data_IF_402749018114
#
_entry.id   IF_402749018114
#
_cell.length_a   1.000
_cell.length_b   1.000
_cell.length_c   1.000
_cell.angle_alpha   90.00
_cell.angle_beta   90.00
_cell.angle_gamma   90.00
#
_symmetry.space_group_name_H-M   'P 1'
#
loop_
_entity.id
_entity.type
_entity.pdbx_description
1 polymer ?
#
# COMPACT_ATOMS: atom_id res chain seq x y z
N UNK A 1 -23.84 19.43 36.31
CA UNK A 1 -22.76 18.82 36.62
C UNK A 1 -22.77 17.81 37.42
N UNK A 2 -22.95 16.29 36.82
CA UNK A 2 -22.93 14.93 37.07
C UNK A 2 -21.64 14.63 37.47
N UNK A 3 -21.78 14.36 39.25
CA UNK A 3 -19.99 14.58 39.84
C UNK A 3 -19.78 12.84 40.11
N UNK A 4 -20.02 11.69 38.60
CA UNK A 4 -19.80 10.67 39.12
C UNK A 4 -19.57 9.84 37.89
N UNK A 5 -18.88 10.17 37.20
CA UNK A 5 -18.15 9.44 36.13
C UNK A 5 -16.74 9.27 36.22
N UNK A 6 -16.23 8.94 37.18
CA UNK A 6 -14.84 8.45 37.01
C UNK A 6 -14.86 7.00 36.79
N UNK A 7 -14.19 6.88 35.58
CA UNK A 7 -13.78 6.04 34.92
C UNK A 7 -13.97 4.58 35.73
N UNK A 8 -14.35 3.51 35.82
CA UNK A 8 -14.63 2.51 36.36
C UNK A 8 -12.54 1.80 36.09
N UNK A 9 -11.91 1.21 37.38
CA UNK A 9 -10.95 0.68 36.29
C UNK A 9 -10.98 -0.70 35.81
N UNK A 10 -12.01 -1.27 35.76
CA UNK A 10 -12.17 -2.03 34.79
C UNK A 10 -12.42 -1.34 32.81
N UNK A 11 -12.88 0.03 32.91
CA UNK A 11 -13.09 0.57 31.67
C UNK A 11 -11.71 1.04 31.35
N UNK A 12 -10.71 2.03 32.32
CA UNK A 12 -9.33 2.21 31.93
C UNK A 12 -8.60 0.45 31.37
N UNK A 13 -8.70 -0.87 31.58
CA UNK A 13 -8.06 -1.80 31.62
C UNK A 13 -8.43 -2.32 29.97
N UNK A 14 -10.02 -2.24 29.80
CA UNK A 14 -10.71 -2.54 28.33
C UNK A 14 -10.16 -1.12 27.54
N UNK A 15 -10.10 -0.15 27.76
CA UNK A 15 -8.92 1.36 27.12
C UNK A 15 -7.79 0.65 26.81
N UNK A 16 -6.70 0.28 28.01
CA UNK A 16 -5.79 -0.43 27.68
C UNK A 16 -5.63 -1.63 26.85
N UNK A 17 -6.15 -2.47 26.55
CA UNK A 17 -6.29 -3.74 25.83
C UNK A 17 -6.76 -3.27 24.68
N UNK A 18 -7.77 -2.28 24.27
CA UNK A 18 -8.16 -2.03 23.00
C UNK A 18 -7.46 -0.95 22.10
N UNK A 19 -6.32 -0.28 23.05
CA UNK A 19 -5.67 0.22 22.31
C UNK A 19 -4.30 -0.32 21.74
N UNK A 20 -4.08 -1.78 22.56
CA UNK A 20 -3.08 -2.46 22.73
C UNK A 20 -3.07 -3.14 20.96
N UNK A 21 -4.62 -3.16 20.82
CA UNK A 21 -5.89 -4.55 19.59
C UNK A 21 -5.13 -3.61 18.32
N UNK A 22 -5.55 -1.89 18.23
CA UNK A 22 -5.15 -1.19 17.64
C UNK A 22 -3.48 -0.58 17.06
N UNK A 23 -2.97 -0.82 18.37
CA UNK A 23 -1.58 -0.57 18.29
C UNK A 23 -1.55 0.42 18.38
N UNK A 24 -2.09 1.59 19.37
CA UNK A 24 -1.31 2.81 19.67
C UNK A 24 -0.79 3.09 21.13
N UNK A 25 -0.70 2.27 22.01
CA UNK A 25 0.18 2.21 22.48
C UNK A 25 1.76 2.49 22.20
N UNK A 26 2.32 2.92 23.08
CA UNK A 26 4.30 3.10 23.22
C UNK A 26 4.53 2.19 23.27
N UNK A 27 5.63 1.56 22.86
CA UNK A 27 6.32 0.51 23.19
C UNK A 27 7.27 -0.10 24.50
N UNK A 28 6.71 1.32 25.55
CA UNK A 28 6.73 1.13 26.92
C UNK A 28 5.61 0.75 27.57
N UNK A 29 4.96 1.10 27.21
CA UNK A 29 2.78 0.74 27.55
C UNK A 29 2.87 -0.32 27.22
N UNK A 30 3.41 -0.90 25.58
CA UNK A 30 2.96 -2.27 25.60
C UNK A 30 3.54 -3.03 26.11
N UNK A 31 5.26 -3.14 26.49
CA UNK A 31 5.76 -4.04 26.88
C UNK A 31 5.53 -4.33 28.69
N UNK A 32 5.02 -3.21 29.17
CA UNK A 32 4.64 -3.21 30.32
C UNK A 32 2.64 -4.00 30.56
N UNK A 33 2.32 -3.65 29.54
CA UNK A 33 0.96 -4.32 29.15
C UNK A 33 1.10 -5.92 29.08
N UNK A 34 2.25 -6.62 28.25
CA UNK A 34 2.50 -7.89 27.78
C UNK A 34 3.33 -8.35 28.75
N UNK A 35 3.68 -7.78 29.58
CA UNK A 35 4.41 -8.30 30.80
C UNK A 35 2.88 -8.73 32.17
N UNK A 36 2.15 -8.03 32.29
CA UNK A 36 0.62 -7.93 32.95
C UNK A 36 -0.09 -9.36 32.19
N UNK A 37 -0.14 -9.34 31.04
CA UNK A 37 -0.65 -10.70 30.38
C UNK A 37 0.17 -11.74 30.51
N UNK A 38 1.20 -11.86 30.74
CA UNK A 38 1.91 -13.19 31.14
C UNK A 38 1.77 -14.14 32.49
N UNK A 39 1.15 -12.83 33.74
CA UNK A 39 0.68 -13.44 34.80
C UNK A 39 -0.48 -13.22 35.29
N UNK A 40 -1.50 -12.31 34.07
CA UNK A 40 -2.39 -12.82 34.54
C UNK A 40 -4.10 -13.29 33.52
N UNK A 41 -4.31 -14.32 34.00
CA UNK A 41 -5.10 -15.18 33.43
C UNK A 41 -6.66 -14.32 33.01
N UNK A 42 -6.98 -13.64 33.60
CA UNK A 42 -8.27 -12.35 33.33
C UNK A 42 -8.14 -11.61 32.31
N UNK A 43 -7.01 -10.94 32.32
CA UNK A 43 -7.02 -9.96 31.65
C UNK A 43 -5.91 -10.89 29.88
N UNK A 44 -6.17 -12.49 29.95
CA UNK A 44 -6.20 -12.69 28.93
C UNK A 44 -7.20 -13.38 28.26
N UNK A 45 -8.22 -13.75 28.78
CA UNK A 45 -9.61 -14.04 28.38
C UNK A 45 -9.97 -12.87 27.98
N UNK A 46 -10.09 -11.62 28.80
CA UNK A 46 -10.83 -10.50 28.03
C UNK A 46 -9.94 -10.04 26.55
N UNK A 47 -8.79 -9.71 26.81
CA UNK A 47 -8.06 -9.37 25.41
C UNK A 47 -8.55 -10.90 24.54
N UNK A 48 -8.65 -11.88 24.63
CA UNK A 48 -9.26 -13.06 23.58
C UNK A 48 -10.56 -12.20 23.07
N UNK A 49 -11.33 -12.22 24.23
CA UNK A 49 -13.01 -12.12 23.37
C UNK A 49 -13.13 -10.70 22.89
N UNK A 50 -12.08 -9.63 23.12
CA UNK A 50 -12.02 -8.54 22.46
C UNK A 50 -11.34 -8.76 20.76
N UNK A 51 -10.99 -9.21 20.84
CA UNK A 51 -10.22 -9.70 19.48
C UNK A 51 -11.09 -10.49 18.87
N UNK A 52 -11.94 -11.59 19.59
CA UNK A 52 -13.20 -12.31 18.51
C UNK A 52 -14.09 -11.28 18.09
N UNK A 53 -14.52 -9.93 19.16
CA UNK A 53 -15.40 -9.07 18.54
C UNK A 53 -14.86 -8.29 17.06
N UNK A 54 -13.83 -7.88 17.08
CA UNK A 54 -13.09 -7.61 16.17
C UNK A 54 -13.37 -8.37 14.72
N UNK A 55 -12.77 -9.64 14.73
CA UNK A 55 -13.05 -10.19 13.97
C UNK A 55 -14.50 -10.96 13.59
N UNK A 56 -15.00 -10.70 14.56
CA UNK A 56 -16.81 -10.44 13.78
C UNK A 56 -17.43 -9.11 13.33
N UNK A 57 -16.48 -7.90 13.62
CA UNK A 57 -17.09 -6.66 12.95
C UNK A 57 -16.00 -6.73 11.59
N UNK A 58 -15.07 -7.68 11.30
CA UNK A 58 -14.55 -8.09 10.10
C UNK A 58 -15.40 -8.68 9.14
N UNK A 59 -15.81 -9.97 9.47
CA UNK A 59 -16.77 -10.71 9.22
C UNK A 59 -18.04 -10.38 8.91
N UNK A 60 -18.37 -8.55 8.67
CA UNK A 60 -19.62 -8.64 8.97
C UNK A 60 -19.75 -8.12 7.06
N UNK A 61 -21.25 -8.69 6.64
CA UNK A 61 -21.08 -8.03 5.41
C UNK A 61 -20.53 -7.13 4.78
N UNK A 62 -20.15 -6.65 3.76
CA UNK A 62 -19.71 -5.35 3.29
C UNK A 62 -21.03 -5.16 2.89
N UNK A 63 -21.54 -4.03 3.24
CA UNK A 63 -23.77 -3.36 2.51
C UNK A 63 -22.97 -3.44 1.03
N UNK A 64 -23.36 -3.70 -0.04
CA UNK A 64 -23.18 -3.51 -1.60
C UNK A 64 -23.29 -2.22 -1.40
N UNK A 65 -22.35 -1.51 -1.86
CA UNK A 65 -22.02 0.13 -1.95
C UNK A 65 -23.66 0.30 -3.16
N UNK A 66 -24.19 0.70 -2.91
CA UNK A 66 -25.34 0.66 -3.90
C UNK A 66 -24.77 2.29 -4.94
N UNK A 67 -24.34 1.49 -5.93
CA UNK A 67 -23.76 2.88 -7.16
C UNK A 67 -24.89 3.68 -7.26
N UNK A 68 -26.46 3.86 -6.80
CA UNK A 68 -27.23 4.64 -6.84
C UNK A 68 -26.94 5.88 -5.51
N UNK A 69 -26.57 5.57 -4.55
CA UNK A 69 -25.85 6.92 -3.74
C UNK A 69 -25.00 6.80 -3.90
N UNK A 70 -23.93 6.43 -4.21
CA UNK A 70 -22.22 7.56 -5.56
C UNK A 70 -23.09 8.49 -5.93
N UNK A 71 -23.88 7.68 -7.13
CA UNK A 71 -24.29 8.77 -8.26
C UNK A 71 -25.36 10.06 -7.75
N UNK A 72 -26.36 9.45 -6.45
CA UNK A 72 -26.80 10.44 -5.85
C UNK A 72 -26.06 11.70 -5.23
N UNK A 73 -25.08 11.23 -4.80
CA UNK A 73 -24.34 12.10 -3.78
C UNK A 73 -23.32 12.98 -4.83
N UNK A 74 -23.04 12.77 -6.27
CA UNK A 74 -22.17 13.11 -7.24
C UNK A 74 -23.30 14.14 -7.89
N UNK A 75 -24.31 13.92 -8.00
CA UNK A 75 -25.45 14.38 -9.18
C UNK A 75 -25.78 15.48 -7.49
N UNK A 76 -26.04 15.42 -6.59
CA UNK A 76 -26.41 16.54 -5.37
C UNK A 76 -24.98 17.71 -5.52
N UNK A 77 -23.59 17.11 -5.50
CA UNK A 77 -22.26 17.94 -5.79
C UNK A 77 -22.26 18.87 -6.97
N UNK A 78 -22.72 18.32 -8.30
CA UNK A 78 -23.10 18.67 -9.20
C UNK A 78 -24.00 19.98 -9.51
N UNK A 79 -25.30 19.40 -8.79
CA UNK A 79 -26.25 20.54 -8.57
C UNK A 79 -25.60 21.86 -7.89
N UNK A 80 -25.10 22.01 -6.88
CA UNK A 80 -24.42 22.49 -5.99
C UNK A 80 -23.49 23.93 -6.96
N UNK A 81 -23.09 23.16 -7.31
CA UNK A 81 -21.85 23.71 -8.42
C UNK A 81 -22.90 24.54 -9.53
N UNK A 82 -23.18 23.78 -10.45
CA UNK A 82 -24.38 24.34 -11.44
C UNK A 82 -25.50 25.71 -10.66
N UNK A 83 -25.87 25.30 -9.44
CA UNK A 83 -26.81 26.84 -8.59
C UNK A 83 -25.68 27.70 -8.27
N UNK A 84 -24.17 27.60 -8.33
CA UNK A 84 -23.40 28.84 -8.21
C UNK A 84 -23.47 29.49 -9.44
N UNK A 85 -24.00 30.91 -9.70
CA UNK A 85 -24.59 31.64 -10.89
C UNK A 85 -23.17 32.45 -11.27
N UNK A 86 -22.42 32.22 -12.21
CA UNK A 86 -21.37 33.21 -12.35
C UNK A 86 -20.64 32.59 -13.54
N UNK A 87 -21.06 33.07 -14.63
CA UNK A 87 -19.90 34.10 -15.76
C UNK A 87 -19.56 33.20 -17.09
N UNK A 88 -20.62 32.76 -17.84
CA UNK A 88 -19.86 32.26 -19.32
C UNK A 88 -20.19 33.39 -20.63
N UNK A 89 -20.75 34.25 -20.10
CA UNK A 89 -21.05 35.56 -21.84
C UNK A 89 -20.29 36.52 -21.64
N UNK A 90 -19.16 36.61 -21.22
CA UNK A 90 -18.13 37.88 -21.50
C UNK A 90 -17.10 37.61 -21.68
N UNK A 91 -16.83 37.01 -23.20
CA UNK A 91 -15.66 37.39 -23.74
C UNK A 91 -15.44 37.36 -25.36
N UNK A 92 -15.74 38.63 -25.44
CA UNK A 92 -15.27 39.15 -26.72
C UNK A 92 -14.22 40.07 -26.72
N UNK A 93 -13.55 39.43 -27.47
CA UNK A 93 -12.56 40.30 -28.51
C UNK A 93 -11.51 41.73 -28.05
N UNK A 94 -10.65 41.17 -27.47
CA UNK A 94 -9.53 41.79 -27.37
C UNK A 94 -8.38 41.61 -27.93
N UNK A 95 -8.26 41.87 -29.30
CA UNK A 95 -6.75 42.04 -30.39
C UNK A 95 -5.94 43.18 -29.59
N UNK A 96 -4.59 43.37 -29.92
CA UNK A 96 -3.91 44.53 -30.28
C UNK A 96 -3.98 45.29 -29.56
N UNK A 97 -2.91 45.53 -28.39
CA UNK A 97 -2.44 47.41 -28.33
C UNK A 97 -0.97 47.34 -27.51
N UNK A 98 0.05 46.72 -28.34
CA UNK A 98 1.12 47.26 -27.72
C UNK A 98 1.64 48.93 -27.63
N UNK A 99 1.65 49.53 -26.47
CA UNK A 99 1.94 50.77 -26.13
C UNK A 99 1.73 51.15 -25.46
N UNK A 100 3.22 50.80 -24.87
CA UNK A 100 4.00 51.59 -23.07
C UNK A 100 4.11 52.80 -23.55
N UNK A 101 4.01 53.76 -22.87
CA UNK A 101 4.61 55.50 -22.43
C UNK A 101 3.81 56.82 -23.68
N UNK A 102 2.59 57.01 -22.30
CA UNK A 102 2.35 58.88 -22.42
C UNK A 102 0.81 58.67 -21.13
N UNK A 103 1.11 57.66 -20.24
CA UNK A 103 0.19 58.12 -19.25
C UNK A 103 -0.07 59.21 -18.55
N UNK A 104 1.63 59.79 -17.92
CA UNK A 104 1.64 60.72 -17.01
C UNK A 104 1.42 62.11 -17.32
N UNK A 105 1.23 62.75 -18.28
CA UNK A 105 1.11 64.29 -19.06
C UNK A 105 -0.06 65.03 -19.55
N UNK A 106 -1.18 63.86 -18.96
CA UNK A 106 -2.56 63.97 -19.42
C UNK A 106 -3.68 64.39 -17.97
N UNK A 107 -2.66 64.82 -17.41
CA UNK A 107 -3.09 65.27 -15.40
C UNK A 107 -3.78 66.23 -15.59
N UNK A 108 -3.52 67.62 -15.94
CA UNK A 108 -3.88 69.23 -15.88
C UNK A 108 -5.34 69.61 -16.61
N UNK A 109 -6.39 68.53 -17.38
CA UNK A 109 -7.47 69.07 -18.18
C UNK A 109 -8.45 68.80 -16.73
N UNK A 110 -8.48 69.69 -15.75
CA UNK A 110 -9.50 69.64 -14.75
C UNK A 110 -10.44 70.78 -15.45
N UNK A 111 -11.53 70.40 -15.89
CA UNK A 111 -12.94 70.98 -15.35
C UNK A 111 -14.20 70.28 -16.37
N UNK A 112 -13.69 69.79 -17.10
CA UNK A 112 -14.89 68.52 -17.72
C UNK A 112 -15.46 67.51 -17.26
N UNK A 113 -14.66 66.69 -16.64
CA UNK A 113 -14.68 65.43 -15.68
C UNK A 113 -15.66 65.11 -14.98
N UNK A 114 -16.27 66.15 -13.97
CA UNK A 114 -16.99 66.55 -12.98
C UNK A 114 -18.35 65.38 -13.41
N UNK A 115 -18.64 64.83 -14.30
CA UNK A 115 -19.89 64.22 -14.63
C UNK A 115 -19.64 62.50 -14.67
N UNK A 116 -18.59 62.31 -15.39
CA UNK A 116 -18.10 60.68 -15.58
C UNK A 116 -17.24 59.85 -15.09
N UNK A 117 -16.43 60.75 -13.36
CA UNK A 117 -15.20 60.17 -12.72
C UNK A 117 -16.40 59.02 -11.43
N UNK A 118 -17.65 59.04 -11.43
CA UNK A 118 -18.21 57.64 -10.91
C UNK A 118 -18.41 56.57 -11.63
N UNK A 119 -18.65 56.63 -12.59
CA UNK A 119 -19.29 55.18 -13.81
C UNK A 119 -17.60 54.67 -14.16
N UNK A 120 -17.10 55.38 -14.59
CA UNK A 120 -15.28 54.57 -14.77
C UNK A 120 -14.70 53.87 -13.75
N UNK A 121 -14.89 54.52 -12.15
CA UNK A 121 -13.92 53.99 -11.20
C UNK A 121 -14.59 53.29 -11.02
N UNK A 122 -16.08 53.17 -11.20
CA UNK A 122 -17.14 51.32 -10.87
C UNK A 122 -16.54 50.77 -11.94
N UNK A 123 -16.58 50.64 -13.45
CA UNK A 123 -16.13 49.73 -14.37
C UNK A 123 -15.14 49.04 -14.29
N UNK A 124 -14.03 49.78 -13.40
CA UNK A 124 -12.75 49.76 -13.15
C UNK A 124 -12.61 48.59 -12.09
N UNK A 125 -13.22 49.13 -11.53
CA UNK A 125 -13.19 48.41 -9.95
C UNK A 125 -13.84 46.68 -10.06
N UNK A 126 -14.62 47.05 -10.98
CA UNK A 126 -15.31 45.46 -11.43
C UNK A 126 -14.72 44.60 -12.09
N UNK A 127 -13.65 45.40 -13.35
CA UNK A 127 -12.93 44.35 -13.85
C UNK A 127 -11.37 43.96 -12.75
N UNK A 128 -11.02 44.66 -12.14
CA UNK A 128 -9.90 44.59 -11.29
C UNK A 128 -10.24 43.45 -10.43
N UNK A 129 -11.58 43.70 -9.95
CA UNK A 129 -11.92 42.53 -8.71
C UNK A 129 -12.36 41.18 -9.48
N UNK A 130 -12.76 41.22 -10.65
CA UNK A 130 -13.14 39.99 -11.58
C UNK A 130 -11.96 39.19 -11.54
N UNK A 131 -10.79 39.73 -12.18
CA UNK A 131 -9.51 39.32 -12.85
C UNK A 131 -8.76 38.82 -11.51
N UNK A 132 -8.47 39.62 -10.14
CA UNK A 132 -8.27 39.08 -9.30
C UNK A 132 -9.13 37.90 -8.47
N UNK A 133 -10.10 38.00 -8.83
CA UNK A 133 -10.58 36.84 -8.24
C UNK A 133 -11.02 35.85 -8.91
N UNK A 134 -10.56 35.42 -10.43
CA UNK A 134 -9.95 34.62 -11.94
C UNK A 134 -8.94 33.98 -11.10
N UNK A 135 -7.70 34.88 -10.55
CA UNK A 135 -6.34 35.04 -10.30
C UNK A 135 -6.48 33.72 -9.18
N UNK A 136 -7.24 34.31 -7.91
CA UNK A 136 -7.14 33.67 -6.71
C UNK A 136 -7.75 32.41 -6.76
N UNK A 137 -8.97 32.02 -7.63
CA UNK A 137 -9.27 30.83 -7.65
C UNK A 137 -8.42 29.93 -8.73
N UNK A 138 -7.64 30.17 -9.55
CA UNK A 138 -6.73 29.92 -10.24
C UNK A 138 -5.87 29.29 -9.06
N UNK A 139 -5.01 29.80 -8.21
CA UNK A 139 -4.24 29.78 -7.01
C UNK A 139 -4.38 28.60 -5.95
N UNK A 140 -5.74 28.97 -5.00
CA UNK A 140 -6.41 28.15 -4.51
C UNK A 140 -7.03 26.24 -5.49
N UNK A 141 -7.11 26.42 -6.74
CA UNK A 141 -7.33 25.50 -7.50
C UNK A 141 -6.05 24.49 -7.68
N UNK A 142 -4.62 25.52 -7.55
CA UNK A 142 -3.68 24.48 -7.91
C UNK A 142 -3.05 23.88 -6.45
N UNK A 143 -3.49 24.58 -5.31
CA UNK A 143 -3.14 24.16 -4.17
C UNK A 143 -4.07 22.66 -3.46
N UNK A 144 -5.35 23.09 -4.39
CA UNK A 144 -6.09 21.65 -4.33
C UNK A 144 -5.22 20.29 -5.31
N UNK A 145 -5.02 21.08 -6.75
CA UNK A 145 -4.66 19.56 -7.51
C UNK A 145 -3.42 19.25 -6.78
N UNK A 146 -1.99 20.12 -6.02
CA UNK A 146 -0.89 19.67 -5.72
C UNK A 146 -1.04 18.66 -4.39
N UNK A 147 -2.65 18.93 -3.55
CA UNK A 147 -2.45 17.85 -2.57
C UNK A 147 -3.78 16.58 -2.74
N UNK A 148 -4.20 16.54 -4.12
CA UNK A 148 -4.33 15.54 -5.00
C UNK A 148 -3.31 14.34 -5.35
N UNK A 149 -1.88 15.20 -5.76
CA UNK A 149 -0.82 14.12 -6.38
C UNK A 149 -0.38 13.63 -5.10
N UNK A 150 -0.49 14.07 -3.81
CA UNK A 150 0.07 14.02 -2.70
C UNK A 150 -0.69 12.84 -2.16
N UNK A 151 -1.82 13.40 -2.30
CA UNK A 151 -3.21 12.35 -1.94
C UNK A 151 -2.47 10.94 -2.81
N UNK A 152 -2.39 11.17 -4.28
CA UNK A 152 -2.04 9.38 -4.31
C UNK A 152 -0.96 8.96 -4.27
N UNK A 153 0.08 9.13 -4.16
CA UNK A 153 1.36 8.67 -3.25
C UNK A 153 1.10 8.80 -1.68
N UNK A 154 0.79 9.26 -1.29
CA UNK A 154 0.88 9.25 0.41
C UNK A 154 1.64 7.80 1.39
N UNK A 155 0.83 6.70 0.82
CA UNK A 155 1.09 5.43 1.51
C UNK A 155 2.40 5.36 1.11
N UNK A 156 2.44 5.09 -0.08
CA UNK A 156 4.31 5.26 -0.84
C UNK A 156 5.05 5.99 -0.31
N UNK A 157 4.73 7.65 0.05
CA UNK A 157 5.54 8.37 0.19
C UNK A 157 6.24 8.05 1.89
N UNK A 158 5.31 7.43 2.76
CA UNK A 158 5.47 7.35 3.80
C UNK A 158 6.44 5.67 4.43
N UNK A 159 5.83 4.89 2.96
CA UNK A 159 6.95 3.80 3.62
C UNK A 159 8.83 3.81 2.61
N UNK A 160 8.58 4.89 1.55
CA UNK A 160 9.99 4.99 1.13
C UNK A 160 10.80 6.26 2.28
N UNK A 161 9.83 7.37 2.07
CA UNK A 161 10.36 8.28 3.34
C UNK A 161 11.65 8.99 2.58
N UNK A 162 12.15 8.84 1.46
CA UNK A 162 13.72 9.40 1.85
C UNK A 162 13.54 9.61 -0.31
N UNK A 163 14.00 10.45 -1.13
CA UNK A 163 14.14 10.66 -2.34
C UNK A 163 15.42 9.33 -2.99
N UNK A 164 16.44 9.27 -2.22
CA UNK A 164 17.25 8.04 -2.92
C UNK A 164 17.14 6.62 -2.91
N UNK A 165 15.41 6.16 -1.68
CA UNK A 165 15.40 4.99 -1.86
C UNK A 165 14.00 5.31 -2.85
N UNK A 166 13.02 6.10 -3.28
CA UNK A 166 12.03 6.10 -4.33
C UNK A 166 13.10 6.24 -5.83
N UNK A 167 14.21 6.77 -5.80
CA UNK A 167 15.00 7.21 -7.33
C UNK A 167 15.68 5.65 -7.49
N UNK A 168 16.07 4.84 -6.52
CA UNK A 168 16.67 3.78 -7.18
C UNK A 168 15.78 2.50 -7.14
N UNK A 169 14.92 2.86 -6.45
CA UNK A 169 13.80 1.82 -6.34
C UNK A 169 13.23 1.90 -8.09
N UNK A 170 13.06 2.86 -8.53
CA UNK A 170 12.57 3.23 -9.94
C UNK A 170 13.29 2.87 -10.92
N UNK A 171 14.86 2.43 -10.49
CA UNK A 171 15.88 1.95 -11.67
C UNK A 171 15.63 0.19 -11.62
N UNK A 172 14.38 -0.30 -10.96
CA UNK A 172 14.50 -2.35 -10.92
C UNK A 172 13.23 -2.25 -11.79
N UNK A 173 13.81 -2.24 -13.32
CA UNK A 173 12.78 -2.12 -14.44
C UNK A 173 12.49 -3.19 -14.95
N UNK A 174 12.49 -4.55 -14.34
CA UNK A 174 11.72 -5.75 -14.53
C UNK A 174 10.82 -6.01 -13.41
N UNK A 175 11.13 -5.69 -12.22
CA UNK A 175 10.09 -6.13 -11.30
C UNK A 175 8.82 -5.01 -11.23
N UNK A 176 9.27 -3.89 -11.86
CA UNK A 176 8.10 -2.95 -11.21
C UNK A 176 7.40 -3.44 -12.41
N UNK A 177 8.08 -3.54 -13.69
CA UNK A 177 6.99 -3.74 -15.27
C UNK A 177 5.94 -5.20 -14.71
N UNK A 178 6.20 -6.14 -14.31
CA UNK A 178 5.66 -7.17 -13.83
C UNK A 178 4.14 -6.48 -12.56
N UNK A 179 4.88 -5.90 -11.65
CA UNK A 179 3.76 -5.34 -11.07
C UNK A 179 2.83 -4.45 -11.56
N UNK A 180 3.38 -3.72 -12.05
CA UNK A 180 2.47 -3.10 -13.27
C UNK A 180 1.83 -3.27 -13.84
N UNK A 181 1.58 -4.13 -14.87
CA UNK A 181 0.83 -5.00 -15.27
C UNK A 181 -0.07 -5.26 -14.46
N UNK A 182 0.16 -6.38 -13.54
CA UNK A 182 -0.44 -6.57 -12.29
C UNK A 182 -1.72 -5.85 -11.57
N UNK A 183 -1.04 -5.04 -11.15
CA UNK A 183 -1.42 -3.66 -10.31
C UNK A 183 -2.18 -2.64 -11.24
N UNK A 184 -2.28 -2.92 -12.41
CA UNK A 184 -3.09 -1.62 -13.05
C UNK A 184 -4.68 -1.25 -12.73
N UNK A 185 -5.13 -1.81 -12.28
CA UNK A 185 -6.65 -1.74 -11.88
C UNK A 185 -6.48 -1.25 -10.49
N UNK A 186 -5.43 -1.06 -9.87
CA UNK A 186 -5.38 -0.72 -8.32
C UNK A 186 -4.66 1.07 -8.28
N UNK A 187 -3.37 0.98 -9.17
CA UNK A 187 -2.44 1.83 -9.40
C UNK A 187 -3.36 3.29 -10.15
N UNK A 188 -3.44 4.25 -9.55
CA UNK A 188 -3.86 5.68 -9.96
C UNK A 188 -2.69 5.61 -11.01
N UNK A 189 -3.31 6.39 -12.64
CA UNK A 189 -2.69 7.52 -13.38
C UNK A 189 -1.87 8.45 -12.85
N UNK A 190 -0.90 9.01 -13.55
CA UNK A 190 -0.27 10.50 -12.98
C UNK A 190 -1.80 11.68 -13.09
N UNK A 191 -1.46 12.08 -11.71
CA UNK A 191 -2.52 13.17 -11.75
C UNK A 191 -2.52 14.29 -12.63
N UNK A 192 -3.12 14.69 -13.35
CA UNK A 192 -3.45 15.70 -14.80
C UNK A 192 -2.73 17.16 -14.08
N UNK A 193 -1.56 18.18 -14.33
CA UNK A 193 -1.72 19.20 -13.93
C UNK A 193 -2.65 20.08 -13.94
N UNK A 194 -3.49 20.03 -15.11
CA UNK A 194 -4.65 21.25 -15.17
C UNK A 194 -5.94 20.63 -14.40
N UNK A 195 -6.20 21.84 -14.13
CA UNK A 195 -8.01 20.93 -13.55
C UNK A 195 -8.87 21.05 -14.50
N UNK A 196 -8.78 21.25 -15.99
CA UNK A 196 -10.03 20.81 -16.48
C UNK A 196 -9.57 19.90 -17.46
N UNK A 197 -8.51 18.47 -16.91
CA UNK A 197 -7.99 17.67 -17.36
C UNK A 197 -7.96 16.44 -16.06
N UNK A 198 -8.48 17.20 -14.80
CA UNK A 198 -8.72 16.25 -13.41
C UNK A 198 -10.51 15.85 -13.87
N UNK A 199 -11.33 16.41 -14.19
CA UNK A 199 -12.60 15.72 -14.43
C UNK A 199 -12.72 14.68 -14.75
N UNK A 200 -12.08 14.72 -15.73
CA UNK A 200 -11.97 12.98 -17.25
C UNK A 200 -10.89 12.49 -16.17
N UNK A 201 -9.76 12.95 -15.80
CA UNK A 201 -8.89 11.91 -14.97
C UNK A 201 -9.90 11.21 -14.01
N UNK A 202 -11.04 11.93 -13.12
CA UNK A 202 -11.31 11.10 -12.16
C UNK A 202 -12.51 10.00 -12.56
N UNK A 203 -13.08 10.49 -13.81
CA UNK A 203 -13.94 9.94 -14.22
C UNK A 203 -13.55 8.83 -15.37
N UNK A 204 -12.24 8.41 -15.43
CA UNK A 204 -11.59 7.89 -16.19
C UNK A 204 -10.84 6.19 -14.76
N UNK A 205 -10.90 6.79 -13.64
CA UNK A 205 -10.37 6.08 -13.05
C UNK A 205 -11.43 4.59 -12.55
N UNK A 206 -11.23 3.28 -12.19
CA UNK A 206 -12.13 2.37 -11.91
C UNK A 206 -12.35 2.44 -11.01
N UNK A 207 -13.46 1.73 -10.27
CA UNK A 207 -14.12 1.96 -8.71
C UNK A 207 -13.37 1.97 -7.65
N UNK A 208 -12.42 1.13 -7.82
CA UNK A 208 -11.04 0.42 -7.04
C UNK A 208 -9.93 1.55 -6.93
N UNK A 209 -9.28 2.32 -8.11
CA UNK A 209 -8.77 3.17 -7.70
C UNK A 209 -9.39 4.18 -7.32
N UNK A 210 -10.56 4.88 -7.11
CA UNK A 210 -11.48 5.92 -6.45
C UNK A 210 -11.15 5.37 -4.81
N UNK A 211 -12.02 4.38 -5.24
CA UNK A 211 -11.66 3.48 -3.48
C UNK A 211 -10.46 3.92 -2.57
N UNK A 212 -9.52 3.58 -3.55
CA UNK A 212 -7.88 3.60 -2.90
C UNK A 212 -7.85 5.05 -2.63
N UNK A 213 -8.15 6.39 -3.39
CA UNK A 213 -7.75 7.49 -3.44
C UNK A 213 -8.59 8.47 -2.32
N UNK A 214 -9.77 7.53 -2.10
CA UNK A 214 -10.70 8.32 -1.06
C UNK A 214 -9.45 7.56 0.28
N UNK A 215 -9.46 6.10 0.86
CA UNK A 215 -8.34 5.96 1.81
C UNK A 215 -7.09 6.60 1.82
N UNK A 216 -6.74 7.14 0.79
CA UNK A 216 -5.15 8.04 0.98
C UNK A 216 -5.86 9.68 1.91
N UNK A 217 -6.77 9.83 1.21
CA UNK A 217 -7.46 10.98 1.72
C UNK A 217 -7.34 11.11 2.99
N UNK A 218 -8.15 9.95 3.78
CA UNK A 218 -8.49 9.70 5.39
C UNK A 218 -6.92 9.73 5.48
N UNK A 219 -5.86 8.57 5.39
CA UNK A 219 -4.60 8.58 5.76
C UNK A 219 -3.91 10.25 6.06
N UNK A 220 -3.88 10.56 4.96
CA UNK A 220 -3.67 12.67 4.65
C UNK A 220 -4.21 13.73 5.68
N UNK A 221 -5.88 13.12 5.83
CA UNK A 221 -6.62 14.32 6.88
C UNK A 221 -6.23 13.60 8.40
N UNK A 222 -5.85 12.32 8.72
CA UNK A 222 -5.80 12.33 10.05
C UNK A 222 -3.89 12.52 10.46
N UNK A 223 -3.30 12.28 9.39
CA UNK A 223 -1.86 12.98 9.54
C UNK A 223 -1.10 14.10 10.30
N UNK A 224 -0.18 14.36 10.78
CA UNK A 224 0.02 15.74 12.17
C UNK A 224 0.34 16.20 10.42
N UNK A 225 0.44 17.90 10.82
CA UNK A 225 0.96 18.95 9.54
C UNK A 225 2.52 19.04 9.31
N UNK A 226 3.21 18.42 10.34
CA UNK A 226 4.79 18.24 10.12
C UNK A 226 5.26 17.14 8.91
N UNK A 227 4.39 16.53 9.70
CA UNK A 227 4.95 14.81 8.21
C UNK A 227 4.35 15.29 7.31
N UNK A 228 2.92 16.02 7.10
CA UNK A 228 2.64 16.25 6.02
C UNK A 228 3.39 17.17 4.98
N UNK A 229 3.89 18.15 5.69
CA UNK A 229 5.07 19.11 4.69
C UNK A 229 6.25 18.21 4.54
N UNK A 230 6.43 17.62 5.13
CA UNK A 230 7.57 16.59 4.82
C UNK A 230 7.93 15.88 3.64
N UNK A 231 6.69 15.05 3.73
CA UNK A 231 5.83 14.25 2.28
C UNK A 231 5.47 15.52 1.15
N UNK A 232 5.32 16.45 1.38
CA UNK A 232 4.86 17.55 0.45
C UNK A 232 6.30 18.24 -0.04
N UNK A 233 7.29 18.04 0.38
CA UNK A 233 8.94 18.29 -0.06
C UNK A 233 9.30 17.65 -0.68
N UNK A 234 8.96 15.99 -0.33
CA UNK A 234 9.71 14.76 -0.55
C UNK A 234 8.91 14.82 -2.41
N UNK A 235 7.79 14.92 -2.57
CA UNK A 235 6.53 15.15 -3.36
C UNK A 235 6.95 15.74 -4.47
N UNK A 236 7.40 17.33 -4.04
CA UNK A 236 7.83 18.64 -4.74
C UNK A 236 9.48 18.09 -5.40
N UNK A 237 9.97 17.16 -4.60
CA UNK A 237 11.82 17.04 -5.17
C UNK A 237 11.22 15.66 -6.03
N UNK A 238 11.11 14.93 -6.28
CA UNK A 238 10.72 13.92 -6.67
C UNK A 238 9.85 14.86 -8.20
N UNK A 239 9.07 15.27 -8.20
CA UNK A 239 8.55 16.12 -9.56
C UNK A 239 9.80 16.61 -10.27
N UNK A 240 10.60 17.17 -9.67
CA UNK A 240 11.79 18.08 -10.02
C UNK A 240 12.82 17.01 -10.69
N UNK A 241 12.82 15.97 -10.44
CA UNK A 241 13.06 14.66 -11.20
C UNK A 241 12.87 14.97 -13.05
N UNK A 242 14.15 14.48 -13.93
CA UNK A 242 13.61 14.31 -15.32
C UNK A 242 12.93 12.80 -15.25
N UNK A 243 13.08 12.32 -14.75
CA UNK A 243 12.00 11.03 -14.70
C UNK A 243 11.09 10.82 -13.52
N UNK A 244 10.81 12.18 -12.95
CA UNK A 244 9.76 12.26 -11.62
C UNK A 244 8.35 11.29 -12.11
N UNK A 245 7.60 11.22 -13.33
CA UNK A 245 6.61 10.20 -13.01
C UNK A 245 6.23 9.12 -13.22
N UNK A 246 7.84 8.47 -13.84
CA UNK A 246 8.07 7.08 -13.38
C UNK A 246 8.76 6.51 -12.04
N UNK A 247 9.32 7.47 -11.06
CA UNK A 247 9.75 7.58 -9.62
C UNK A 247 8.40 7.59 -8.82
N UNK A 248 7.11 8.76 -9.34
CA UNK A 248 5.79 8.68 -8.54
C UNK A 248 5.01 7.41 -8.76
N UNK A 249 4.93 6.93 -9.79
CA UNK A 249 4.24 5.78 -10.29
C UNK A 249 4.88 4.22 -9.31
N UNK A 250 6.42 4.06 -9.07
CA UNK A 250 7.58 3.58 -8.40
C UNK A 250 6.61 3.81 -6.67
N UNK A 251 6.62 4.77 -6.59
CA UNK A 251 5.96 5.31 -4.92
C UNK A 251 4.54 4.63 -5.02
N UNK A 252 3.31 4.86 -5.61
CA UNK A 252 2.52 4.16 -5.62
C UNK A 252 2.35 2.34 -5.60
N UNK A 253 3.00 2.12 -6.73
CA UNK A 253 3.39 0.69 -6.55
C UNK A 253 4.04 0.08 -4.97
N UNK A 254 5.02 1.05 -4.89
CA UNK A 254 5.43 0.55 -3.24
C UNK A 254 4.23 0.59 -2.20
N UNK A 255 3.59 1.62 -2.13
CA UNK A 255 2.32 1.54 -1.07
C UNK A 255 1.77 0.48 -1.24
N UNK A 256 1.52 0.09 -2.48
CA UNK A 256 0.46 -1.15 -2.74
C UNK A 256 1.06 -2.39 -2.15
N UNK A 257 2.00 -2.46 -2.42
CA UNK A 257 3.33 -3.49 -1.90
C UNK A 257 3.15 -3.73 -0.74
N UNK A 258 3.17 -2.97 -0.34
CA UNK A 258 3.84 -2.98 1.12
C UNK A 258 2.59 -2.58 2.36
N UNK A 259 1.35 -1.91 1.64
CA UNK A 259 -0.01 -2.68 2.09
C UNK A 259 -0.10 -4.12 2.79
N UNK A 260 0.82 -5.03 1.88
CA UNK A 260 0.34 -5.97 1.87
C UNK A 260 1.45 -6.92 3.26
N UNK A 261 2.16 -5.95 3.81
CA UNK A 261 2.91 -6.62 5.14
C UNK A 261 2.24 -6.26 6.73
N UNK A 262 2.90 -6.86 7.57
CA UNK A 262 2.11 -6.78 8.74
C UNK A 262 2.38 -5.10 9.31
N UNK A 263 2.10 -4.64 9.83
CA UNK A 263 2.41 -3.33 10.53
C UNK A 263 3.67 -3.08 11.24
N UNK A 264 4.12 -4.22 11.62
CA UNK A 264 5.20 -4.36 13.06
C UNK A 264 6.49 -4.46 11.86
N UNK A 265 6.26 -4.93 10.59
CA UNK A 265 7.15 -4.89 9.70
C UNK A 265 7.39 -4.06 8.66
N UNK A 266 5.99 -2.70 8.83
CA UNK A 266 6.28 -1.66 8.03
C UNK A 266 6.67 -0.97 9.14
N UNK A 267 6.61 -0.97 10.38
CA UNK A 267 7.08 0.23 11.72
C UNK A 267 9.01 -0.42 11.72
N UNK A 268 9.28 -1.69 11.17
CA UNK A 268 10.64 -1.60 11.31
C UNK A 268 11.51 -0.70 10.39
N UNK A 269 10.97 -0.61 9.46
CA UNK A 269 11.31 0.26 8.28
C UNK A 269 11.55 1.45 8.81
N UNK A 270 11.31 1.49 9.69
CA UNK A 270 11.38 3.38 9.87
C UNK A 270 12.87 3.89 10.41
N UNK A 271 13.25 2.57 11.05
CA UNK A 271 14.57 2.37 12.07
C UNK A 271 15.83 2.53 11.35
N UNK A 272 15.40 1.70 10.21
CA UNK A 272 16.26 1.04 9.17
C UNK A 272 17.38 1.93 8.78
N UNK A 273 18.64 1.61 8.34
CA UNK A 273 19.44 2.54 7.72
C UNK A 273 19.12 2.62 6.47
N UNK A 274 19.31 3.55 5.30
CA UNK A 274 19.02 3.93 3.89
C UNK A 274 19.38 2.64 3.47
N UNK A 275 20.48 2.20 3.08
CA UNK A 275 20.66 1.11 2.39
C UNK A 275 19.77 -0.44 2.67
N UNK A 276 20.01 -0.72 3.74
CA UNK A 276 19.08 -1.72 4.60
C UNK A 276 17.62 -1.73 4.35
N UNK A 277 16.75 -0.59 4.22
CA UNK A 277 15.65 -0.22 4.07
C UNK A 277 15.60 -0.26 2.09
N UNK A 278 16.60 0.29 1.20
CA UNK A 278 16.05 -0.01 0.16
C UNK A 278 16.21 -1.53 -0.73
N UNK A 279 17.63 -2.29 0.36
CA UNK A 279 17.66 -3.52 0.15
C UNK A 279 16.33 -4.56 0.42
N UNK A 280 15.44 -4.49 2.03
CA UNK A 280 14.48 -4.97 2.04
C UNK A 280 13.31 -4.67 1.03
N UNK A 281 13.06 -2.99 0.75
CA UNK A 281 12.08 -2.94 -0.28
C UNK A 281 12.12 -3.45 -1.22
N UNK A 282 13.48 -3.50 -2.23
CA UNK A 282 13.75 -4.04 -2.97
C UNK A 282 13.61 -5.86 -3.20
N UNK A 283 13.82 -6.50 -1.93
CA UNK A 283 13.33 -7.67 -1.72
C UNK A 283 12.10 -7.85 -1.91
N UNK A 284 11.30 -7.25 -1.12
CA UNK A 284 9.77 -7.54 -1.24
C UNK A 284 8.92 -7.22 -2.60
N UNK A 285 9.14 -5.84 -3.49
CA UNK A 285 9.19 -5.78 -4.50
C UNK A 285 9.46 -7.27 -5.24
N UNK A 286 10.59 -7.41 -5.35
CA UNK A 286 11.05 -8.72 -6.30
C UNK A 286 10.61 -9.96 -5.48
N UNK A 287 9.83 -9.92 -4.61
CA UNK A 287 9.21 -11.36 -3.93
C UNK A 287 7.59 -11.40 -4.58
N UNK A 288 7.28 -10.44 -4.85
CA UNK A 288 6.02 -10.05 -5.28
C UNK A 288 5.95 -10.31 -6.44
N UNK A 289 6.93 -9.26 -7.30
CA UNK A 289 7.37 -9.67 -8.68
C UNK A 289 7.07 -11.34 -9.32
N UNK A 290 8.25 -12.16 -8.61
CA UNK A 290 8.48 -13.36 -8.80
C UNK A 290 7.10 -14.26 -8.49
N UNK A 291 6.50 -13.79 -7.52
CA UNK A 291 5.05 -15.05 -7.11
C UNK A 291 4.26 -14.75 -8.02
N UNK A 292 3.76 -13.30 -8.46
CA UNK A 292 2.92 -13.17 -9.76
C UNK A 292 3.32 -13.83 -10.63
N UNK A 293 4.94 -13.33 -11.49
CA UNK A 293 5.10 -14.46 -12.08
C UNK A 293 4.92 -15.91 -12.62
N UNK A 294 5.36 -16.34 -11.84
CA UNK A 294 5.49 -17.99 -11.14
C UNK A 294 3.70 -18.36 -11.42
N UNK A 295 3.04 -17.30 -10.46
CA UNK A 295 1.48 -17.93 -10.41
C UNK A 295 0.51 -17.78 -11.19
N UNK A 296 0.57 -16.91 -11.97
CA UNK A 296 -0.08 -16.09 -13.29
C UNK A 296 0.90 -16.21 -14.59
N UNK A 297 1.96 -16.22 -15.23
CA UNK A 297 2.65 -15.45 -16.17
C UNK A 297 3.52 -16.90 -16.66
N UNK A 298 3.50 -17.81 -16.04
CA UNK A 298 4.93 -18.81 -16.03
C UNK A 298 4.78 -19.76 -17.52
N UNK A 299 5.78 -19.45 -17.73
CA UNK A 299 6.10 -20.16 -19.55
C UNK A 299 5.75 -21.60 -19.49
N UNK A 300 5.56 -22.15 -20.66
CA UNK A 300 5.54 -23.59 -20.30
C UNK A 300 6.61 -24.06 -20.03
N UNK A 301 7.97 -23.36 -20.91
CA UNK A 301 9.33 -23.71 -20.53
C UNK A 301 9.63 -23.95 -19.56
N UNK A 302 8.90 -23.03 -18.47
CA UNK A 302 9.77 -22.60 -17.03
C UNK A 302 8.61 -23.68 -16.27
N UNK A 303 7.42 -23.71 -16.69
CA UNK A 303 6.62 -25.03 -15.81
C UNK A 303 7.54 -26.19 -16.31
N UNK A 304 7.67 -26.52 -17.34
CA UNK A 304 8.35 -28.13 -17.60
C UNK A 304 9.78 -27.76 -16.63
N UNK A 305 10.64 -26.97 -16.54
CA UNK A 305 12.10 -26.92 -15.81
C UNK A 305 11.86 -26.82 -14.51
N UNK A 306 10.34 -25.93 -13.86
CA UNK A 306 10.35 -26.79 -12.47
C UNK A 306 10.02 -27.76 -12.29
N UNK A 307 8.94 -28.60 -13.22
CA UNK A 307 8.75 -29.95 -12.75
C UNK A 307 9.90 -30.57 -12.87
N UNK A 308 11.30 -30.81 -13.86
CA UNK A 308 12.58 -31.59 -13.94
C UNK A 308 13.11 -31.43 -12.92
N UNK A 309 13.16 -30.09 -12.38
CA UNK A 309 13.96 -30.20 -11.13
C UNK A 309 13.46 -30.38 -10.39
N UNK A 310 12.42 -30.44 -9.42
CA UNK A 310 11.24 -31.28 -8.61
C UNK A 310 11.67 -32.46 -8.57
N UNK A 311 11.82 -32.95 -9.77
CA UNK A 311 11.80 -34.59 -9.86
C UNK A 311 13.23 -34.94 -9.25
N UNK A 312 14.58 -34.24 -10.21
CA UNK A 312 15.63 -34.55 -10.53
C UNK A 312 16.57 -34.03 -8.86
N UNK A 313 15.84 -33.13 -8.80
CA UNK A 313 16.92 -32.31 -7.84
C UNK A 313 16.07 -32.21 -6.13
N UNK A 314 14.91 -31.72 -6.17
CA UNK A 314 14.21 -31.49 -5.18
C UNK A 314 14.48 -32.79 -4.56
N UNK A 315 13.02 -33.55 -4.74
CA UNK A 315 12.85 -34.74 -4.53
C UNK A 315 13.80 -35.51 -3.57
N UNK A 316 14.91 -36.01 -3.94
CA UNK A 316 16.07 -36.55 -3.74
C UNK A 316 17.16 -35.70 -2.65
N UNK A 317 17.37 -34.48 -2.91
CA UNK A 317 17.76 -33.64 -1.47
C UNK A 317 16.40 -33.96 -0.50
N UNK A 318 15.70 -34.04 -0.58
CA UNK A 318 14.25 -34.26 0.62
C UNK A 318 14.66 -35.45 1.06
N UNK A 319 14.55 -36.62 0.14
CA UNK A 319 14.43 -37.78 0.26
C UNK A 319 16.12 -37.93 1.32
N UNK A 320 17.04 -37.54 0.72
CA UNK A 320 18.15 -37.50 1.30
C UNK A 320 18.78 -36.83 2.70
N UNK A 321 17.89 -35.95 2.53
CA UNK A 321 17.93 -35.69 4.42
C UNK A 321 17.15 -35.95 5.70
N UNK A 322 16.17 -37.02 5.22
CA UNK A 322 15.23 -37.75 6.10
C UNK A 322 14.90 -38.83 5.58
N UNK A 323 15.30 -40.42 5.87
CA UNK A 323 14.96 -41.19 5.34
C UNK A 323 13.53 -41.48 6.44
N UNK A 324 12.57 -41.03 7.11
CA UNK A 324 11.59 -41.32 7.48
C UNK A 324 10.44 -40.93 6.30
N UNK A 325 10.73 -39.99 5.56
CA UNK A 325 9.50 -40.13 4.45
C UNK A 325 9.56 -40.83 3.31
N UNK A 326 8.78 -41.63 2.62
CA UNK A 326 8.36 -42.27 1.69
C UNK A 326 8.25 -41.37 0.47
N UNK A 327 8.43 -41.62 -0.68
CA UNK A 327 7.85 -40.32 -2.03
C UNK A 327 6.57 -40.48 -1.91
N UNK A 328 5.61 -40.92 -1.36
CA UNK A 328 4.34 -40.96 -1.42
C UNK A 328 3.64 -39.76 -0.34
N UNK A 329 4.60 -39.38 0.88
CA UNK A 329 4.43 -38.63 1.93
C UNK A 329 5.10 -37.14 1.20
N UNK A 330 5.94 -37.35 0.79
CA UNK A 330 6.87 -35.78 0.26
C UNK A 330 5.78 -34.76 -0.65
N UNK A 331 5.11 -35.86 -1.51
CA UNK A 331 3.91 -35.06 -2.43
C UNK A 331 3.07 -34.27 -1.90
N UNK A 332 2.29 -34.51 -0.65
CA UNK A 332 1.63 -34.14 0.80
C UNK A 332 2.35 -33.09 1.27
N UNK A 333 3.42 -33.41 1.76
CA UNK A 333 4.34 -32.73 2.94
C UNK A 333 4.71 -30.93 2.39
N UNK A 334 4.35 -31.19 0.69
CA UNK A 334 5.40 -29.88 0.22
C UNK A 334 4.45 -28.64 0.33
N UNK A 335 3.67 -28.90 1.06
CA UNK A 335 2.70 -27.39 1.37
C UNK A 335 2.93 -26.84 2.62
N UNK A 336 3.25 -27.22 3.58
CA UNK A 336 3.88 -26.45 4.71
C UNK A 336 5.13 -27.17 5.74
N UNK A 337 4.95 -28.64 5.98
CA UNK A 337 5.97 -29.24 6.88
C UNK A 337 7.69 -28.63 6.33
N UNK A 338 7.34 -28.21 4.35
CA UNK A 338 8.80 -28.70 3.96
C UNK A 338 9.21 -27.36 3.96
N UNK A 339 8.71 -26.27 4.40
CA UNK A 339 9.62 -24.80 4.67
C UNK A 339 10.02 -24.43 5.70
N UNK A 340 9.39 -25.73 6.55
CA UNK A 340 10.11 -25.78 8.27
C UNK A 340 11.46 -25.98 8.14
N UNK A 341 11.41 -27.30 7.35
CA UNK A 341 12.94 -28.13 6.76
C UNK A 341 14.07 -27.03 6.35
N UNK A 342 13.59 -27.08 4.87
CA UNK A 342 14.50 -25.82 4.22
C UNK A 342 14.71 -24.34 5.28
N UNK A 343 13.72 -24.31 6.16
CA UNK A 343 14.35 -22.83 6.75
C UNK A 343 15.83 -23.39 8.05
N UNK A 344 16.16 -25.10 8.23
CA UNK A 344 16.64 -24.89 9.05
C UNK A 344 18.38 -25.33 8.12
N UNK A 345 18.31 -25.35 6.45
CA UNK A 345 19.43 -25.37 5.83
C UNK A 345 19.91 -23.94 5.97
N UNK A 346 21.84 -24.36 5.47
CA UNK A 346 22.40 -23.40 5.40
C UNK A 346 21.55 -22.16 3.88
N UNK A 347 22.59 -20.92 3.96
CA UNK A 347 22.07 -20.76 2.48
C UNK A 347 22.74 -21.32 1.50
N UNK A 348 23.97 -21.75 1.65
CA UNK A 348 24.98 -22.46 0.60
C UNK A 348 23.72 -23.56 0.09
N UNK A 349 23.62 -24.11 0.26
CA UNK A 349 22.75 -25.52 0.80
C UNK A 349 21.43 -25.55 -0.24
N UNK A 350 20.72 -24.22 -0.10
CA UNK A 350 19.48 -23.30 -0.38
C UNK A 350 19.93 -23.10 -1.67
N UNK A 351 21.30 -22.20 -1.79
CA UNK A 351 21.51 -22.19 -3.53
C UNK A 351 21.94 -23.21 -4.10
N UNK A 352 22.89 -23.96 -3.63
CA UNK A 352 22.96 -24.85 -4.23
C UNK A 352 21.90 -25.95 -5.16
N UNK A 353 20.94 -25.88 -4.75
CA UNK A 353 19.21 -26.71 -4.69
C UNK A 353 18.56 -25.80 -5.90
N UNK A 354 18.78 -24.65 -5.35
CA UNK A 354 18.10 -23.72 -6.64
C UNK A 354 19.17 -23.14 -8.01
N UNK A 355 20.30 -23.88 -8.08
CA UNK A 355 21.31 -23.56 -9.01
C UNK A 355 20.86 -24.13 -10.01
N UNK A 356 20.62 -25.71 -10.40
CA UNK A 356 20.36 -26.31 -11.58
C UNK A 356 18.95 -25.67 -12.13
N UNK A 357 17.74 -25.25 -11.39
CA UNK A 357 16.78 -24.89 -12.14
C UNK A 357 17.25 -23.48 -12.55
N UNK A 358 18.15 -22.51 -12.16
CA UNK A 358 18.31 -21.64 -12.45
C UNK A 358 19.15 -21.91 -14.06
N UNK A 359 19.44 -22.31 -14.54
CA UNK A 359 20.14 -22.69 -15.72
C UNK A 359 19.03 -22.58 -16.73
N UNK A 360 18.21 -23.46 -16.40
CA UNK A 360 16.95 -23.50 -17.25
C UNK A 360 15.52 -22.77 -17.43
N UNK A 361 15.55 -21.66 -16.27
CA UNK A 361 14.00 -20.99 -16.39
C UNK A 361 14.55 -19.76 -17.11
N UNK A 362 14.16 -18.98 -18.10
CA UNK A 362 14.00 -17.59 -18.97
C UNK A 362 14.76 -17.31 -18.35
N UNK A 363 15.00 -15.86 -19.28
CA UNK A 363 15.66 -14.89 -19.07
C UNK A 363 14.94 -14.01 -17.60
N UNK A 364 13.67 -13.70 -18.02
CA UNK A 364 12.99 -12.50 -17.32
C UNK A 364 12.29 -13.37 -15.63
N UNK A 365 12.27 -14.93 -15.39
CA UNK A 365 12.35 -15.63 -14.25
C UNK A 365 13.57 -15.67 -13.82
N UNK A 366 14.64 -15.92 -14.52
CA UNK A 366 16.33 -15.64 -13.96
C UNK A 366 15.95 -13.86 -13.65
N UNK A 367 16.20 -12.94 -13.74
CA UNK A 367 16.21 -11.85 -13.08
C UNK A 367 15.60 -11.78 -12.10
N UNK A 368 14.37 -12.19 -12.26
CA UNK A 368 12.95 -12.12 -10.88
C UNK A 368 13.53 -12.76 -9.69
N UNK A 369 14.41 -14.14 -10.14
CA UNK A 369 14.33 -14.87 -8.96
C UNK A 369 15.95 -14.33 -8.44
N UNK A 370 17.14 -14.13 -9.09
CA UNK A 370 18.27 -13.73 -8.75
C UNK A 370 17.89 -12.47 -7.66
N UNK A 371 17.18 -11.13 -7.85
CA UNK A 371 16.47 -10.74 -6.94
C UNK A 371 16.16 -11.30 -5.60
N UNK A 372 16.13 -12.36 -5.37
CA UNK A 372 15.54 -12.90 -3.77
C UNK A 372 17.04 -13.81 -3.37
N UNK A 373 17.17 -14.20 -2.02
CA UNK A 373 17.61 -14.44 -1.23
C UNK A 373 17.07 -16.20 -1.53
N UNK A 374 18.02 -17.18 -1.54
CA UNK A 374 17.65 -18.37 -1.74
C UNK A 374 16.84 -19.19 -1.02
N UNK A 375 16.15 -18.58 0.34
CA UNK A 375 15.39 -19.27 0.95
C UNK A 375 13.64 -18.43 0.33
N UNK A 376 13.83 -17.48 -0.38
CA UNK A 376 12.51 -16.73 -0.57
C UNK A 376 12.44 -17.07 -1.95
N UNK A 377 13.18 -17.83 -2.90
CA UNK A 377 13.41 -18.18 -3.69
C UNK A 377 12.73 -19.69 -3.69
N UNK A 378 13.03 -20.13 -2.83
CA UNK A 378 12.66 -21.57 -2.62
C UNK A 378 10.96 -21.80 -2.12
N UNK A 379 10.92 -20.41 -1.08
CA UNK A 379 9.49 -20.38 -0.76
C UNK A 379 8.43 -20.36 -2.30
N UNK A 380 8.71 -19.05 -3.02
CA UNK A 380 7.90 -19.03 -4.33
C UNK A 380 7.64 -20.42 -4.92
N UNK A 381 9.09 -20.82 -5.24
CA UNK A 381 8.86 -22.26 -6.30
C UNK A 381 8.16 -23.26 -5.32
N UNK A 382 7.90 -23.35 -3.93
CA UNK A 382 6.54 -24.29 -3.33
C UNK A 382 5.50 -23.99 -3.55
N UNK A 383 5.81 -22.71 -3.87
CA UNK A 383 3.86 -22.57 -3.37
C UNK A 383 3.46 -22.33 -4.70
N UNK A 384 3.80 -22.51 -6.33
CA UNK A 384 4.23 -23.01 -7.12
C UNK A 384 3.78 -24.82 -7.19
N UNK A 385 4.61 -25.48 -6.56
CA UNK A 385 4.46 -26.47 -6.75
C UNK A 385 3.14 -27.45 -6.66
N UNK A 386 2.25 -26.25 -5.97
CA UNK A 386 0.97 -26.85 -5.06
C UNK A 386 0.37 -25.85 -5.19
N UNK A 387 -0.22 -25.08 -6.59
CA UNK A 387 -1.14 -23.76 -6.53
C UNK A 387 -2.18 -23.87 -6.52
N UNK A 388 -3.08 -25.13 -5.59
CA UNK A 388 -4.58 -25.11 -5.74
C UNK A 388 -4.42 -26.15 -3.98
N UNK A 389 -3.74 -26.36 -3.12
CA UNK A 389 -3.71 -27.35 -2.16
C UNK A 389 -3.80 -26.35 -0.71
N UNK A 390 -4.58 -25.79 -0.26
CA UNK A 390 -4.47 -25.41 1.18
C UNK A 390 -4.54 -27.26 1.64
N UNK A 391 -3.71 -27.45 2.27
CA UNK A 391 -3.46 -28.68 2.69
C UNK A 391 -4.87 -29.04 3.49
N UNK A 392 -5.79 -30.06 3.32
CA UNK A 392 -7.05 -30.60 3.53
C UNK A 392 -6.44 -30.46 5.48
N UNK A 393 -7.74 -29.84 6.09
CA UNK A 393 -7.11 -30.50 7.66
C UNK A 393 -7.08 -31.79 8.29
N UNK A 394 -7.58 -32.71 7.12
CA UNK A 394 -6.64 -34.37 7.61
C UNK A 394 -5.53 -34.27 7.18
N UNK A 395 -5.01 -33.36 6.38
CA UNK A 395 -3.65 -33.77 5.51
C UNK A 395 -2.92 -32.94 6.67
N UNK A 396 -3.38 -31.73 7.09
CA UNK A 396 -2.63 -31.06 8.27
C UNK A 396 -2.23 -31.85 9.67
N UNK A 397 -3.55 -32.87 10.39
CA UNK A 397 -3.44 -33.59 11.14
C UNK A 397 -2.51 -34.61 11.35
N UNK A 398 -2.36 -35.56 9.65
CA UNK A 398 -1.66 -36.66 9.60
C UNK A 398 -0.18 -36.30 9.43
N UNK A 399 0.15 -35.01 8.83
CA UNK A 399 1.23 -34.29 8.71
C UNK A 399 1.76 -34.37 10.26
N UNK A 400 1.26 -33.52 11.08
CA UNK A 400 1.26 -33.21 12.59
C UNK A 400 1.61 -34.52 13.05
N UNK A 401 0.62 -35.41 13.07
CA UNK A 401 0.95 -36.66 13.53
C UNK A 401 2.36 -37.51 13.75
N UNK A 402 2.82 -37.24 12.41
CA UNK A 402 4.03 -38.06 12.38
C UNK A 402 5.44 -37.10 12.87
N UNK A 403 5.19 -35.98 13.44
CA UNK A 403 6.22 -35.18 13.98
C UNK A 403 6.85 -35.83 15.30
N UNK A 404 8.14 -36.05 15.49
CA UNK A 404 8.30 -36.99 16.62
C UNK A 404 7.76 -35.85 17.87
N UNK A 405 7.11 -36.66 19.05
CA UNK A 405 6.57 -35.51 20.23
C UNK A 405 7.33 -34.47 20.35
N UNK A 406 8.91 -34.80 20.70
CA UNK A 406 10.20 -33.90 21.03
C UNK A 406 10.30 -32.57 19.88
N UNK A 407 9.77 -32.37 19.33
CA UNK A 407 9.73 -31.29 17.84
C UNK A 407 8.11 -30.83 17.62
N UNK A 408 7.18 -31.21 18.51
CA UNK A 408 5.68 -30.83 18.22
C UNK A 408 5.58 -29.43 19.29
N UNK A 409 6.31 -29.47 20.27
CA UNK A 409 6.34 -28.66 21.41
C UNK A 409 6.62 -26.94 20.50
N UNK A 410 7.72 -27.40 19.66
CA UNK A 410 8.46 -25.59 18.88
C UNK A 410 7.40 -25.07 17.69
N UNK A 411 6.49 -26.39 17.50
CA UNK A 411 5.61 -26.30 16.02
C UNK A 411 4.27 -25.51 17.03
N UNK A 412 3.76 -25.74 18.39
CA UNK A 412 2.58 -26.07 18.73
C UNK A 412 2.74 -24.12 19.14
N UNK A 413 4.04 -24.05 19.77
CA UNK A 413 4.82 -22.57 20.35
C UNK A 413 4.47 -21.92 19.02
N UNK A 414 4.58 -21.63 17.72
CA UNK A 414 4.70 -21.16 16.35
C UNK A 414 3.06 -21.07 15.91
N UNK A 415 2.73 -22.51 15.80
CA UNK A 415 1.10 -22.16 15.62
C UNK A 415 0.45 -23.41 16.21
N UNK A 416 -0.25 -22.53 17.02
CA UNK A 416 -1.13 -22.98 17.83
C UNK A 416 -2.52 -23.64 17.80
N UNK A 417 -2.82 -23.50 16.30
CA UNK A 417 -3.95 -23.71 15.72
C UNK A 417 -3.95 -25.35 15.61
N UNK A 418 -3.21 -25.73 14.85
CA UNK A 418 -2.89 -27.10 14.57
C UNK A 418 -2.96 -28.28 15.05
N UNK A 419 -1.88 -28.09 16.74
CA UNK A 419 -2.31 -28.72 17.77
C UNK A 419 -3.65 -28.55 18.60
N UNK A 420 -3.96 -27.56 18.78
CA UNK A 420 -5.89 -27.41 19.03
C UNK A 420 -6.52 -28.27 18.00
N UNK A 421 -6.96 -27.94 16.83
CA UNK A 421 -6.95 -29.25 15.51
C UNK A 421 -7.05 -30.90 16.31
N UNK A 422 -5.68 -31.05 16.43
CA UNK A 422 -5.42 -32.43 16.81
C UNK A 422 -5.93 -32.97 18.15
N UNK A 423 -5.54 -31.89 19.17
CA UNK A 423 -6.60 -32.25 20.45
C UNK A 423 -7.98 -32.53 20.40
N UNK A 424 -8.70 -31.92 19.36
CA UNK A 424 -10.20 -31.60 19.20
C UNK A 424 -10.53 -33.05 18.17
N UNK A 425 -9.25 -33.89 17.81
CA UNK A 425 -9.96 -34.71 16.67
C UNK A 425 -9.62 -36.54 17.74
N UNK A 426 -8.57 -36.41 18.88
CA UNK A 426 -8.53 -37.38 19.38
C UNK A 426 -9.43 -37.53 20.52
N UNK A 427 -10.31 -36.36 21.04
CA UNK A 427 -11.29 -36.39 21.89
C UNK A 427 -12.63 -37.30 21.02
#
# INVERSE_FOLDING_TARGET
MNPNLEPSFADEIDEQLTAYLDGELSALESNRLEQKLVHDESLRLRLAELRRAYDLLDDLPETPHDQRFTQSTIEHVIQKVKESPGSDDALGSVSDASGRTDFWRAMVWSKVWGRYRLPILLTTSVLIGGSAGLIARGLVNQAELRRLNLIANISGLVDVNELDVAKRLSQESVAIRYLKARYSDRITSNVPVRIRELSGWIEQLTPVQQAHLMSEREIVQRMNPESLEKYRELEDRIEELPNGNDVQEVVRLIGLVMDQLANSERRALDGMPIEDRIQHLKGRIYFKAADYYFTQSLSHADQQAITDWSANHLEPAILSSNNRFSERDIKKLINGFFMFMIRNWDEERQASLVAPLMANLSDDAIVLMSGLKPMEQLQILFNNLAPNRQPSREQMLDSYSRIPPANREDFDLKDPTISRMYIQRTR
#
